data_IF_518143337452
#
_entry.id   IF_518143337452
#
_cell.length_a   1.000
_cell.length_b   1.000
_cell.length_c   1.000
_cell.angle_alpha   90.00
_cell.angle_beta   90.00
_cell.angle_gamma   90.00
#
_symmetry.space_group_name_H-M   'P 1'
#
loop_
_entity.id
_entity.type
_entity.pdbx_description
1 polymer ?
#
# COMPACT_ATOMS: atom_id res chain seq x y z
N UNK A 1 -6.73 10.41 26.23
CA UNK A 1 -6.43 11.89 26.70
C UNK A 1 -5.40 13.02 25.35
N UNK A 2 -3.92 12.36 25.22
CA UNK A 2 -3.80 12.78 24.35
C UNK A 2 -4.23 12.83 22.85
N UNK A 3 -4.71 12.14 22.26
CA UNK A 3 -5.36 12.51 20.95
C UNK A 3 -6.25 13.24 20.71
N UNK A 4 -6.90 13.21 22.10
CA UNK A 4 -8.21 14.44 21.48
C UNK A 4 -7.39 15.63 21.76
N UNK A 5 -6.40 16.08 22.68
CA UNK A 5 -6.01 17.39 22.66
C UNK A 5 -5.33 17.86 21.36
N UNK A 6 -4.12 16.73 20.97
CA UNK A 6 -3.18 17.25 19.96
C UNK A 6 -3.76 16.36 18.59
N UNK A 7 -4.74 15.38 18.46
CA UNK A 7 -4.61 14.87 16.86
C UNK A 7 -4.84 15.93 15.89
N UNK A 8 -5.56 16.73 15.90
CA UNK A 8 -5.32 17.70 14.77
C UNK A 8 -4.08 18.49 14.96
N UNK A 9 -3.34 18.17 15.53
CA UNK A 9 -1.64 18.50 15.00
C UNK A 9 -0.85 17.68 14.55
N UNK A 10 -1.76 15.79 14.30
CA UNK A 10 -0.75 15.32 14.35
C UNK A 10 -0.89 15.26 12.83
N UNK A 11 0.31 15.06 12.16
CA UNK A 11 0.78 14.94 10.20
C UNK A 11 1.48 14.17 10.24
N UNK A 12 2.16 13.33 10.96
CA UNK A 12 2.83 11.55 10.56
C UNK A 12 2.64 10.71 11.73
N UNK A 13 2.07 9.75 11.06
CA UNK A 13 1.76 8.62 11.70
C UNK A 13 2.63 7.29 11.82
N UNK A 14 3.57 6.73 12.37
CA UNK A 14 4.05 5.45 12.08
C UNK A 14 3.86 4.39 12.87
N UNK A 15 3.04 3.38 12.77
CA UNK A 15 2.80 2.21 13.74
C UNK A 15 3.34 1.06 12.60
N UNK A 16 4.26 -0.11 13.97
CA UNK A 16 4.74 -0.96 13.82
C UNK A 16 4.22 -2.04 15.13
N UNK A 17 3.13 -2.77 14.72
CA UNK A 17 2.72 -3.96 15.36
C UNK A 17 3.39 -4.89 16.11
N UNK A 18 3.85 -4.64 17.67
CA UNK A 18 4.26 -5.84 17.79
C UNK A 18 3.17 -6.65 18.10
N UNK A 19 4.17 -8.12 18.37
CA UNK A 19 3.12 -9.52 18.21
C UNK A 19 2.67 -9.54 19.28
N UNK A 20 2.88 -8.87 21.05
CA UNK A 20 2.45 -9.11 21.75
C UNK A 20 1.33 -7.75 22.44
N UNK A 21 0.99 -7.12 21.24
CA UNK A 21 -0.06 -5.89 21.97
C UNK A 21 -1.19 -6.92 21.59
N UNK A 22 -1.88 -6.32 22.64
CA UNK A 22 -3.78 -6.66 22.77
C UNK A 22 -4.64 -6.16 21.36
N UNK A 23 -4.83 -7.31 20.69
CA UNK A 23 -6.08 -6.45 19.39
C UNK A 23 -6.78 -5.56 19.63
N UNK A 24 -7.84 -5.70 20.89
CA UNK A 24 -8.70 -4.77 20.95
C UNK A 24 -8.20 -3.25 21.61
N UNK A 25 -7.17 -3.06 21.88
CA UNK A 25 -5.92 -2.09 21.97
C UNK A 25 -5.54 -1.51 20.75
N UNK A 26 -5.51 -2.46 20.03
CA UNK A 26 -5.07 -1.85 18.31
C UNK A 26 -6.25 -1.40 17.56
N UNK A 27 -7.59 -1.84 17.53
CA UNK A 27 -8.66 -1.37 17.60
C UNK A 27 -9.26 0.16 17.83
N UNK A 28 -9.14 0.22 19.32
CA UNK A 28 -9.43 1.07 19.93
C UNK A 28 -8.45 2.35 19.72
N UNK A 29 -7.02 1.92 19.06
CA UNK A 29 -5.68 3.47 18.61
C UNK A 29 -6.30 4.01 17.31
N UNK A 30 -6.87 2.58 16.59
CA UNK A 30 -7.60 3.12 14.86
C UNK A 30 -8.64 3.91 14.86
N UNK A 31 -9.86 3.73 15.74
CA UNK A 31 -10.82 4.10 16.15
C UNK A 31 -10.67 5.52 16.73
N UNK A 32 -9.89 5.90 17.66
CA UNK A 32 -9.38 7.04 18.25
C UNK A 32 -8.71 7.95 17.25
N UNK A 33 -7.48 7.40 16.78
CA UNK A 33 -6.85 8.18 15.35
C UNK A 33 -7.73 8.70 14.58
N UNK A 34 -8.97 7.53 13.60
CA UNK A 34 -10.33 7.99 12.61
C UNK A 34 -11.03 9.21 13.48
N UNK A 35 -11.23 9.24 15.08
CA UNK A 35 -11.93 10.01 15.44
C UNK A 35 -11.06 11.84 15.46
N UNK A 36 -9.83 11.02 16.15
CA UNK A 36 -9.30 12.47 16.44
C UNK A 36 -8.16 13.17 15.59
N UNK A 37 -7.81 12.67 14.36
CA UNK A 37 -6.76 12.80 13.71
C UNK A 37 -6.66 12.65 12.42
N UNK A 38 -7.30 14.13 12.15
CA UNK A 38 -7.84 14.54 10.52
C UNK A 38 -7.00 14.94 9.66
N UNK A 39 -5.59 15.41 10.43
CA UNK A 39 -4.25 16.14 9.29
C UNK A 39 -3.39 15.45 9.15
N UNK A 40 -3.27 14.18 8.88
CA UNK A 40 -2.30 12.92 8.85
C UNK A 40 -1.64 12.99 7.43
N UNK A 41 -0.61 13.48 6.60
CA UNK A 41 -0.12 13.63 5.64
C UNK A 41 0.89 12.17 5.19
N UNK A 42 1.52 11.74 6.14
CA UNK A 42 2.15 10.55 6.64
C UNK A 42 1.88 9.63 7.07
N UNK A 43 1.09 8.43 6.93
CA UNK A 43 0.71 7.30 7.41
C UNK A 43 1.77 6.20 7.12
N UNK A 44 2.12 5.56 8.20
CA UNK A 44 3.44 4.06 8.09
C UNK A 44 2.98 2.84 8.71
N UNK A 45 1.67 1.89 8.08
CA UNK A 45 1.19 0.91 9.14
C UNK A 45 2.30 -0.38 8.83
N UNK A 46 2.54 -1.19 10.04
CA UNK A 46 3.02 -2.42 9.25
C UNK A 46 2.82 -3.18 10.62
N UNK A 47 1.54 -4.31 10.07
CA UNK A 47 0.67 -5.15 10.38
C UNK A 47 1.21 -6.37 9.93
N UNK A 48 0.86 -7.14 11.43
CA UNK A 48 0.67 -8.72 11.01
C UNK A 48 -0.82 -9.83 11.38
N UNK A 49 -1.93 -8.62 11.84
CA UNK A 49 -3.48 -9.64 11.59
C UNK A 49 -4.27 -9.12 11.30
N UNK A 50 -5.68 -8.94 12.38
CA UNK A 50 -7.19 -8.53 11.75
C UNK A 50 -7.49 -6.95 12.47
N UNK A 51 -7.01 -6.11 11.64
CA UNK A 51 -7.49 -4.67 11.51
C UNK A 51 -7.47 -3.93 10.11
N UNK A 52 -7.65 -4.58 8.76
CA UNK A 52 -7.82 -4.11 7.64
C UNK A 52 -8.96 -3.06 7.49
N UNK A 53 -10.04 -3.40 8.01
CA UNK A 53 -11.61 -2.39 7.71
C UNK A 53 -11.02 -1.02 8.77
N UNK A 54 -10.76 -1.56 9.60
CA UNK A 54 -9.96 0.00 10.54
C UNK A 54 -9.23 0.74 10.17
N UNK A 55 -8.40 -0.04 9.55
CA UNK A 55 -6.97 0.72 8.61
C UNK A 55 -7.83 1.67 7.53
N UNK A 56 -8.76 0.75 6.34
CA UNK A 56 -9.29 1.28 5.63
C UNK A 56 -9.90 2.73 6.16
N UNK A 57 -10.90 2.15 7.03
CA UNK A 57 -11.79 3.69 7.58
C UNK A 57 -11.12 5.31 8.17
N UNK A 58 -9.86 4.91 8.44
CA UNK A 58 -8.55 5.22 8.80
C UNK A 58 -8.06 6.41 7.68
N UNK A 59 -7.98 5.63 6.62
CA UNK A 59 -7.37 5.98 5.16
C UNK A 59 -8.23 7.13 4.67
N UNK A 60 -9.67 6.90 4.71
CA UNK A 60 -10.91 6.98 4.06
C UNK A 60 -10.94 8.52 4.99
N UNK A 61 -10.91 8.27 6.25
CA UNK A 61 -10.91 9.94 6.77
C UNK A 61 -9.96 10.84 6.66
N UNK A 62 -8.70 10.20 6.73
CA UNK A 62 -7.64 11.52 6.27
C UNK A 62 -7.52 11.50 5.28
N UNK A 63 -8.23 11.10 3.52
CA UNK A 63 -8.30 10.98 2.39
C UNK A 63 -7.79 12.37 1.93
N UNK A 64 -8.04 13.62 2.20
CA UNK A 64 -7.91 14.91 2.10
C UNK A 64 -6.43 15.23 2.26
N UNK A 65 -6.31 15.04 3.47
CA UNK A 65 -4.83 15.01 3.96
C UNK A 65 -3.39 14.32 3.52
N UNK A 66 -4.02 13.03 3.31
CA UNK A 66 -2.84 12.09 3.24
C UNK A 66 -2.00 12.10 1.68
N UNK A 67 -0.44 12.29 1.88
CA UNK A 67 -0.27 12.69 0.70
C UNK A 67 1.06 11.22 0.40
N UNK A 68 1.36 10.49 1.88
CA UNK A 68 2.56 9.65 2.07
C UNK A 68 1.68 8.30 2.73
N UNK A 69 1.55 6.90 1.43
CA UNK A 69 0.90 5.94 2.44
C UNK A 69 1.82 5.05 2.74
N UNK A 70 2.11 4.16 3.32
CA UNK A 70 3.19 2.77 3.50
C UNK A 70 2.14 1.82 4.34
N UNK A 71 2.11 0.47 3.63
CA UNK A 71 1.57 -0.53 4.41
C UNK A 71 2.08 -1.15 4.30
N UNK A 72 2.50 -2.57 5.01
CA UNK A 72 3.25 -3.65 5.48
C UNK A 72 2.72 -4.68 5.74
N UNK A 73 2.29 -5.76 5.14
CA UNK A 73 1.70 -6.87 5.78
C UNK A 73 2.91 -8.13 5.68
N UNK A 74 3.31 -8.65 6.86
CA UNK A 74 4.37 -9.63 6.95
C UNK A 74 4.01 -10.77 7.39
N UNK A 75 2.82 -10.81 7.59
CA UNK A 75 2.01 -12.44 7.82
C UNK A 75 0.77 -12.51 7.03
N UNK A 76 0.65 -13.52 6.26
CA UNK A 76 -0.59 -13.38 5.73
C UNK A 76 -0.90 -15.44 5.75
N UNK A 77 -1.57 -15.98 7.36
CA UNK A 77 -1.63 -17.08 7.21
C UNK A 77 -2.57 -18.27 6.22
N UNK A 78 -1.88 -19.29 5.84
CA UNK A 78 -2.19 -19.73 4.48
C UNK A 78 -3.23 -20.34 4.16
N UNK A 79 -4.30 -20.42 5.20
CA UNK A 79 -5.86 -21.20 5.55
C UNK A 79 -6.72 -20.69 5.33
N UNK A 80 -6.70 -19.18 5.17
CA UNK A 80 -7.86 -18.06 4.89
C UNK A 80 -7.74 -16.87 4.00
N UNK A 81 -6.36 -17.19 3.34
CA UNK A 81 -5.98 -15.86 2.51
C UNK A 81 -6.38 -14.26 2.31
N UNK A 82 -6.34 -14.15 3.95
CA UNK A 82 -7.06 -13.22 4.81
C UNK A 82 -7.17 -11.91 4.82
N UNK A 83 -5.27 -11.42 4.45
CA UNK A 83 -5.67 -9.60 5.14
C UNK A 83 -4.95 -8.91 3.63
N UNK A 84 -3.78 -9.47 3.16
CA UNK A 84 -3.74 -8.88 1.82
C UNK A 84 -4.73 -8.83 0.53
N UNK A 85 -5.37 -9.91 0.51
CA UNK A 85 -6.80 -9.77 -0.17
C UNK A 85 -7.87 -8.62 0.35
N UNK A 86 -8.34 -8.52 1.39
CA UNK A 86 -8.83 -7.40 2.10
C UNK A 86 -8.20 -5.93 1.56
N UNK A 87 -7.27 -5.90 1.71
CA UNK A 87 -6.70 -4.18 1.39
C UNK A 87 -6.44 -4.05 0.10
N UNK A 88 -6.10 -5.32 -1.01
CA UNK A 88 -6.31 -5.27 -2.28
C UNK A 88 -7.51 -4.88 -2.69
N UNK A 89 -8.52 -5.77 -2.16
CA UNK A 89 -10.04 -5.54 -2.99
C UNK A 89 -10.20 -4.31 -2.92
N UNK A 90 -10.35 -3.63 -1.41
CA UNK A 90 -10.36 -2.57 -1.09
C UNK A 90 -9.73 -0.83 -1.34
N UNK A 91 -8.72 -1.35 -0.90
CA UNK A 91 -7.60 -0.07 -0.96
C UNK A 91 -7.51 1.09 -2.17
N UNK A 92 -7.80 0.25 -3.18
CA UNK A 92 -7.83 1.67 -4.63
C UNK A 92 -9.47 2.57 -4.42
N UNK A 93 -10.06 1.90 -4.07
CA UNK A 93 -11.49 2.62 -3.76
C UNK A 93 -11.43 4.22 -2.55
N UNK A 94 -10.35 3.46 -1.42
CA UNK A 94 -10.00 4.50 -0.69
C UNK A 94 -9.27 5.65 -0.76
N UNK A 95 -8.46 5.46 -1.42
CA UNK A 95 -6.87 6.48 -1.99
C UNK A 95 -7.58 7.79 -2.15
N UNK A 96 -7.22 8.83 -2.20
CA UNK A 96 -7.04 10.39 -2.33
C UNK A 96 -6.88 10.24 -4.00
N UNK A 97 -7.63 10.88 -4.77
CA UNK A 97 -6.91 11.09 -6.22
C UNK A 97 -5.35 11.64 -6.45
N UNK A 98 -4.76 11.63 -5.36
CA UNK A 98 -3.43 12.51 -5.60
C UNK A 98 -2.63 12.22 -4.73
N UNK A 99 -1.04 10.96 -4.72
CA UNK A 99 -0.28 10.73 -3.47
C UNK A 99 1.05 11.07 -4.34
N UNK A 100 1.87 12.04 -3.14
CA UNK A 100 3.14 11.86 -3.44
C UNK A 100 3.82 10.70 -3.52
N UNK A 101 3.51 9.27 -2.58
CA UNK A 101 4.28 8.58 -2.05
C UNK A 101 3.15 7.44 -1.71
N UNK A 102 3.23 6.13 -2.42
CA UNK A 102 2.24 4.83 -2.15
C UNK A 102 3.46 3.63 -2.02
N UNK A 103 3.63 2.68 -0.49
CA UNK A 103 3.85 1.99 -0.79
C UNK A 103 3.16 0.69 -0.01
N UNK A 104 3.11 -0.67 -1.07
CA UNK A 104 2.68 -1.46 -0.67
C UNK A 104 3.68 -2.85 -0.69
N UNK A 105 3.99 -3.01 0.58
CA UNK A 105 5.08 -4.46 0.86
C UNK A 105 3.64 -5.89 1.57
N UNK A 106 3.80 -6.42 0.58
CA UNK A 106 2.50 -7.42 0.64
C UNK A 106 3.20 -8.61 0.64
N UNK A 107 3.19 -9.85 1.51
CA UNK A 107 3.62 -11.16 1.54
C UNK A 107 3.31 -11.78 1.01
N UNK A 108 1.86 -12.14 0.03
CA UNK A 108 1.65 -12.96 -0.77
C UNK A 108 0.49 -12.12 -1.81
N UNK A 109 0.28 -12.29 -3.13
CA UNK A 109 -0.37 -11.66 -3.80
C UNK A 109 -1.17 -12.58 -4.48
N UNK A 110 -2.41 -12.14 -4.86
CA UNK A 110 -3.47 -13.18 -5.37
C UNK A 110 -4.01 -12.32 -5.92
N UNK A 111 -3.31 -12.97 -7.98
CA UNK A 111 -3.85 -12.39 -8.90
C UNK A 111 -4.83 -11.53 -8.88
N UNK A 112 -5.78 -12.02 -9.04
CA UNK A 112 -7.45 -11.48 -9.26
C UNK A 112 -7.89 -10.00 -7.82
N UNK A 113 -7.14 -9.93 -6.92
CA UNK A 113 -7.31 -9.21 -6.21
C UNK A 113 -6.44 -7.85 -6.53
N UNK A 114 -5.14 -8.15 -6.73
CA UNK A 114 -4.21 -7.54 -7.16
C UNK A 114 -4.70 -6.75 -8.88
N UNK A 115 -5.34 -7.45 -9.27
CA UNK A 115 -5.64 -6.87 -11.05
C UNK A 115 -7.00 -5.91 -10.67
N UNK A 116 -8.07 -6.18 -8.99
CA UNK A 116 -8.96 -5.38 -8.69
C UNK A 116 -8.00 -4.29 -8.30
N UNK A 117 -7.21 -4.49 -7.34
CA UNK A 117 -6.49 -3.20 -6.81
C UNK A 117 -5.98 -2.25 -7.99
N UNK A 118 -5.60 -2.67 -9.10
CA UNK A 118 -4.76 -1.79 -10.55
C UNK A 118 -5.70 -1.31 -10.93
N UNK A 119 -6.57 -1.82 -11.42
CA UNK A 119 -8.56 -1.18 -11.37
C UNK A 119 -8.97 0.20 -11.36
N UNK A 120 -9.06 -0.48 -9.75
CA UNK A 120 -9.97 0.81 -8.53
C UNK A 120 -8.77 2.08 -8.55
N UNK A 121 -7.51 1.89 -8.65
CA UNK A 121 -6.29 2.61 -8.44
C UNK A 121 -6.28 3.74 -10.03
N UNK A 122 -7.26 3.66 -11.10
CA UNK A 122 -6.99 4.21 -12.53
C UNK A 122 -7.54 5.81 -12.35
N UNK A 123 -8.41 6.26 -11.25
CA UNK A 123 -8.41 7.95 -11.35
C UNK A 123 -7.42 8.24 -10.17
N UNK A 124 -6.79 7.46 -9.85
CA UNK A 124 -5.72 8.32 -8.74
C UNK A 124 -4.10 8.45 -9.20
N UNK A 125 -3.57 9.31 -9.24
CA UNK A 125 -2.38 10.11 -9.36
C UNK A 125 -1.47 9.09 -8.51
N UNK A 126 -0.47 8.69 -8.65
CA UNK A 126 0.23 8.40 -8.01
C UNK A 126 2.29 8.69 -8.00
N UNK A 127 2.86 9.91 -8.02
CA UNK A 127 4.17 10.12 -8.42
C UNK A 127 4.85 8.82 -7.78
N UNK A 128 5.13 8.30 -7.00
CA UNK A 128 6.02 7.73 -6.64
C UNK A 128 5.45 5.73 -6.33
N UNK A 129 5.25 5.07 -6.84
CA UNK A 129 5.09 3.29 -6.29
C UNK A 129 6.13 2.94 -5.77
N UNK A 130 5.75 1.98 -4.81
CA UNK A 130 6.43 0.41 -4.64
C UNK A 130 5.99 -0.32 -4.27
N UNK A 131 6.47 -1.34 -5.02
CA UNK A 131 5.41 -2.36 -4.47
C UNK A 131 6.43 -3.60 -4.27
N UNK A 132 5.88 -4.53 -3.09
CA UNK A 132 7.31 -5.40 -2.86
C UNK A 132 6.35 -6.72 -2.51
N UNK A 133 6.66 -8.09 -3.34
CA UNK A 133 5.96 -9.02 -2.98
C UNK A 133 7.21 -10.08 -2.54
N UNK A 134 7.11 -10.56 -1.10
CA UNK A 134 7.76 -11.71 -0.46
C UNK A 134 7.67 -13.15 -0.43
N UNK A 135 6.78 -13.40 -0.98
CA UNK A 135 6.46 -15.16 -1.11
C UNK A 135 5.63 -15.65 -2.36
N UNK A 136 5.31 -14.31 -2.77
CA UNK A 136 3.79 -14.95 -4.47
C UNK A 136 4.92 -15.27 -5.38
N UNK A 137 4.15 -16.53 -5.96
CA UNK A 137 4.82 -16.90 -6.93
C UNK A 137 4.26 -16.48 -8.35
N UNK A 138 3.64 -15.40 -8.11
CA UNK A 138 2.77 -14.45 -9.49
C UNK A 138 4.16 -13.74 -9.74
N UNK A 139 4.38 -13.52 -11.05
CA UNK A 139 4.42 -12.23 -11.80
C UNK A 139 4.01 -11.31 -11.60
N UNK A 140 4.13 -9.89 -11.66
CA UNK A 140 3.31 -8.65 -11.45
C UNK A 140 3.71 -8.26 -12.38
N UNK A 141 4.72 -8.36 -13.42
CA UNK A 141 5.19 -7.27 -13.95
C UNK A 141 4.36 -6.92 -15.73
N UNK A 142 3.31 -8.49 -16.22
CA UNK A 142 2.42 -8.02 -17.23
C UNK A 142 1.61 -7.11 -16.44
N UNK A 143 0.98 -7.06 -15.01
CA UNK A 143 -0.04 -6.39 -14.66
C UNK A 143 0.34 -4.68 -14.76
N UNK A 144 1.99 -4.68 -14.23
CA UNK A 144 2.18 -3.52 -14.21
C UNK A 144 2.28 -2.45 -15.14
N UNK A 145 3.13 -3.40 -16.18
CA UNK A 145 2.96 -2.86 -18.02
C UNK A 145 1.65 -2.06 -18.26
N UNK A 146 0.59 -3.39 -18.51
CA UNK A 146 -0.46 -2.91 -18.84
C UNK A 146 -1.26 -1.79 -18.10
N UNK A 147 -1.54 -1.74 -16.75
CA UNK A 147 -2.34 -0.75 -16.05
C UNK A 147 -1.97 0.82 -15.33
N UNK A 148 -0.32 0.49 -15.19
CA UNK A 148 0.85 1.81 -14.64
C UNK A 148 1.58 1.58 -15.94
N UNK A 149 2.36 1.16 -16.94
CA UNK A 149 3.01 1.92 -17.65
C UNK A 149 2.25 2.31 -18.62
N UNK A 150 1.64 1.66 -19.93
CA UNK A 150 0.99 1.97 -20.44
C UNK A 150 -0.46 2.93 -20.55
N UNK A 151 -0.52 3.06 -19.41
CA UNK A 151 -1.12 4.30 -18.69
C UNK A 151 -0.98 5.54 -17.81
N UNK A 152 0.03 5.61 -17.89
CA UNK A 152 1.33 6.41 -18.12
C UNK A 152 1.03 6.84 -16.24
N UNK A 153 0.38 6.20 -15.02
CA UNK A 153 0.30 6.80 -14.12
C UNK A 153 0.98 6.49 -13.28
N UNK A 154 2.09 6.63 -13.03
CA UNK A 154 3.28 6.75 -12.03
C UNK A 154 4.67 7.64 -12.83
N UNK A 155 5.01 8.92 -11.65
CA UNK A 155 6.69 8.96 -12.43
C UNK A 155 7.61 8.46 -12.17
N UNK A 156 7.84 7.46 -10.78
CA UNK A 156 8.44 6.26 -10.06
C UNK A 156 8.02 5.57 -9.38
N UNK A 157 8.81 4.51 -10.27
CA UNK A 157 8.06 2.93 -9.86
C UNK A 157 9.41 1.81 -9.30
N UNK A 158 8.76 1.55 -8.06
CA UNK A 158 10.31 0.30 -7.82
C UNK A 158 8.93 -1.25 -6.94
N UNK A 159 9.85 -2.14 -7.81
CA UNK A 159 9.21 -3.02 -7.46
C UNK A 159 10.50 -4.34 -6.80
N UNK A 160 9.46 -5.03 -5.71
CA UNK A 160 10.80 -5.98 -5.14
C UNK A 160 10.03 -7.44 -5.09
N UNK A 161 10.44 -8.29 -5.83
CA UNK A 161 9.85 -9.68 -5.28
C UNK A 161 10.65 -10.31 -4.70
N UNK A 162 10.29 -11.47 -4.79
CA UNK A 162 10.97 -12.81 -3.36
C UNK A 162 11.15 -13.87 -4.97
N UNK A 163 9.96 -13.81 -6.09
CA UNK A 163 10.41 -14.79 -7.26
C UNK A 163 12.10 -14.28 -7.81
N UNK A 164 12.32 -15.76 -8.11
CA UNK A 164 13.59 -15.53 -9.16
C UNK A 164 13.90 -14.39 -9.89
N UNK A 165 12.78 -15.00 -11.26
CA UNK A 165 11.87 -14.34 -11.48
C UNK A 165 11.94 -12.60 -11.29
N UNK A 166 11.16 -12.05 -10.62
CA UNK A 166 10.95 -10.46 -10.12
C UNK A 166 12.23 -10.17 -9.67
N UNK A 167 13.01 -10.46 -9.49
CA UNK A 167 14.40 -9.92 -8.66
C UNK A 167 15.51 -10.24 -10.57
N UNK A 168 15.34 -10.63 -10.64
CA UNK A 168 16.01 -10.67 -12.10
C UNK A 168 15.12 -9.91 -12.92
N UNK A 169 14.19 -9.85 -13.37
CA UNK A 169 13.21 -9.36 -14.53
C UNK A 169 13.51 -7.34 -14.11
N UNK A 170 13.60 -7.02 -13.13
CA UNK A 170 13.44 -5.25 -13.12
C UNK A 170 14.80 -4.63 -13.04
N UNK A 171 16.07 -5.83 -12.52
CA UNK A 171 17.53 -5.56 -12.63
C UNK A 171 18.43 -5.70 -13.89
N UNK A 172 17.29 -6.73 -14.81
CA UNK A 172 17.63 -6.29 -16.20
C UNK A 172 17.62 -5.05 -16.92
N UNK A 173 18.29 -4.19 -17.33
CA UNK A 173 18.71 -3.17 -18.28
C UNK A 173 17.32 -3.00 -19.67
N UNK A 174 17.08 -3.78 -20.13
CA UNK A 174 15.90 -4.13 -21.13
C UNK A 174 14.81 -3.42 -20.66
N UNK A 175 14.03 -4.18 -19.31
CA UNK A 175 12.89 -3.32 -18.54
C UNK A 175 13.21 -2.30 -18.52
N UNK A 176 13.69 -2.13 -17.68
CA UNK A 176 13.64 -0.24 -17.19
C UNK A 176 14.04 0.42 -18.44
N UNK A 177 14.74 0.19 -19.16
CA UNK A 177 14.79 1.25 -20.88
C UNK A 177 13.16 1.00 -21.22
N UNK A 178 12.93 -0.14 -21.48
CA UNK A 178 11.26 -0.16 -21.11
C UNK A 178 10.16 1.09 -21.35
N UNK A 179 10.59 0.67 -19.11
CA UNK A 179 10.00 2.43 -18.66
C UNK A 179 10.23 3.07 -19.20
N UNK A 180 11.40 3.84 -19.37
CA UNK A 180 11.90 5.04 -19.56
C UNK A 180 11.08 5.76 -21.05
N UNK A 181 10.80 4.95 -21.63
CA UNK A 181 10.12 5.09 -23.13
C UNK A 181 8.58 5.74 -22.70
N UNK A 182 7.86 5.20 -21.67
CA UNK A 182 6.87 5.74 -21.03
C UNK A 182 7.36 7.20 -19.92
N UNK A 183 8.50 7.59 -20.31
CA UNK A 183 8.89 8.11 -18.55
C UNK A 183 8.78 8.12 -17.78
N UNK A 184 8.97 6.51 -17.14
CA UNK A 184 8.47 6.36 -15.87
C UNK A 184 10.15 5.58 -15.39
N UNK A 185 10.37 6.37 -14.48
CA UNK A 185 11.14 6.05 -13.64
C UNK A 185 11.61 4.68 -12.66
N UNK A 186 12.26 3.99 -12.58
CA UNK A 186 12.36 2.57 -12.53
C UNK A 186 13.67 2.92 -11.12
N UNK A 187 13.32 2.22 -9.98
CA UNK A 187 14.40 2.52 -8.88
C UNK A 187 14.72 1.06 -8.16
#
# INVERSE_FOLDING_TARGET
LLLHKSGNYLENFGYILEVNFILSLKHQLLELLTKYCKNIKFLDFHYERQINYQLLNLIENIKQSINYLSIDIWYDYIETGGYSSIILQNLGQTLPSKLEYLSLNIYQIKTSDFELFLNNIQDTFIKKLVIKNFQSQVDILPFIKEYIMKKKRVKYLAIKGSSLVNKELISHKDVVDEFKLYNIKVQ
#
